data_IF_029742634082
#
_entry.id   IF_029742634082
#
_cell.length_a   1.000
_cell.length_b   1.000
_cell.length_c   1.000
_cell.angle_alpha   90.00
_cell.angle_beta   90.00
_cell.angle_gamma   90.00
#
_symmetry.space_group_name_H-M   'P 1'
#
loop_
_entity.id
_entity.type
_entity.pdbx_description
1 polymer ?
#
# COMPACT_ATOMS: atom_id res chain seq x y z
N UNK A 1 -6.46 -5.57 38.42
CA UNK A 1 -7.18 -6.27 37.87
C UNK A 1 -7.67 -5.50 36.68
N UNK A 2 -7.38 -5.13 35.59
CA UNK A 2 -8.22 -4.71 35.35
C UNK A 2 -9.75 -4.81 34.23
N UNK A 3 -9.85 -4.31 34.22
CA UNK A 3 -11.84 -4.68 33.56
C UNK A 3 -11.99 -4.82 32.47
N UNK A 4 -12.19 -6.24 31.96
CA UNK A 4 -12.70 -6.31 30.01
C UNK A 4 -12.64 -5.06 29.69
N UNK A 5 -12.29 -4.65 28.74
CA UNK A 5 -12.34 -3.74 27.55
C UNK A 5 -13.24 -4.19 26.74
N UNK A 6 -14.65 -4.49 27.08
CA UNK A 6 -15.90 -4.86 26.29
C UNK A 6 -16.37 -3.56 24.71
N UNK A 7 -15.26 -2.76 24.67
CA UNK A 7 -15.84 -2.45 23.80
C UNK A 7 -14.52 -2.37 22.40
N UNK A 8 -15.56 -2.79 21.13
CA UNK A 8 -15.14 -2.83 19.69
C UNK A 8 -14.02 -2.26 19.47
N UNK A 9 -12.86 -2.55 19.45
CA UNK A 9 -11.85 -1.60 19.07
C UNK A 9 -11.93 -0.77 18.05
N UNK A 10 -11.40 0.45 18.25
CA UNK A 10 -11.96 1.81 17.35
C UNK A 10 -11.94 1.34 15.76
N UNK A 11 -10.42 0.72 15.43
CA UNK A 11 -10.31 0.13 13.91
C UNK A 11 -11.63 -1.26 13.97
N UNK A 12 -12.42 -2.04 13.87
CA UNK A 12 -13.29 -2.35 13.75
C UNK A 12 -14.34 -1.67 13.02
N UNK A 13 -14.61 -0.48 14.00
CA UNK A 13 -15.70 0.04 13.31
C UNK A 13 -15.05 0.97 12.17
N UNK A 14 -13.97 1.00 11.67
CA UNK A 14 -13.27 1.88 10.71
C UNK A 14 -13.56 0.66 9.33
N UNK A 15 -12.93 -0.35 9.67
CA UNK A 15 -12.51 -1.26 9.07
C UNK A 15 -12.99 -2.51 9.17
N UNK A 16 -14.07 -3.16 9.41
CA UNK A 16 -15.07 -4.54 9.49
C UNK A 16 -14.19 -5.48 8.81
N UNK A 17 -13.84 -6.43 9.63
CA UNK A 17 -13.34 -7.78 9.16
C UNK A 17 -14.59 -8.23 7.75
N UNK A 18 -13.94 -8.73 6.88
CA UNK A 18 -14.55 -9.00 5.82
C UNK A 18 -15.30 -10.52 5.87
N UNK A 19 -16.10 -10.93 5.87
CA UNK A 19 -16.64 -12.42 6.11
C UNK A 19 -16.35 -13.35 4.88
N UNK A 20 -16.17 -12.63 3.84
CA UNK A 20 -15.59 -13.50 2.65
C UNK A 20 -13.81 -13.13 2.77
N UNK A 21 -13.83 -14.70 2.15
CA UNK A 21 -12.06 -14.77 2.80
C UNK A 21 -11.42 -14.52 1.37
N UNK A 22 -11.01 -13.10 1.69
CA UNK A 22 -10.36 -12.59 0.45
C UNK A 22 -8.83 -12.79 0.40
N UNK A 23 -8.57 -13.63 -0.55
CA UNK A 23 -7.23 -13.75 -0.58
C UNK A 23 -5.99 -12.83 -0.64
N UNK A 24 -4.94 -12.31 0.00
CA UNK A 24 -4.32 -11.70 -0.72
C UNK A 24 -2.75 -12.32 -0.45
N UNK A 25 -2.18 -11.90 -2.02
CA UNK A 25 -0.79 -12.14 -1.99
C UNK A 25 0.40 -12.27 -0.95
N UNK A 26 1.18 -13.14 -0.89
CA UNK A 26 2.01 -12.66 0.33
C UNK A 26 3.15 -11.90 -0.51
N UNK A 27 3.28 -10.73 0.64
CA UNK A 27 4.80 -9.90 0.03
C UNK A 27 5.84 -10.69 -0.17
N UNK A 28 5.99 -10.48 -1.72
CA UNK A 28 7.81 -11.13 -2.46
C UNK A 28 8.65 -12.05 -1.70
N UNK A 29 8.88 -11.43 -0.35
CA UNK A 29 9.92 -11.40 1.00
C UNK A 29 10.07 -12.73 1.31
N UNK A 30 8.73 -13.71 1.92
CA UNK A 30 8.78 -14.69 2.90
C UNK A 30 8.97 -16.28 1.91
N UNK A 31 8.50 -16.43 1.21
CA UNK A 31 8.62 -17.53 0.32
C UNK A 31 8.26 -17.23 -1.27
N UNK A 32 9.12 -18.85 -1.50
CA UNK A 32 8.97 -18.82 -2.87
C UNK A 32 7.34 -19.04 -3.70
N UNK A 33 6.81 -19.93 -2.78
CA UNK A 33 5.13 -20.29 -2.74
C UNK A 33 4.26 -19.06 -2.96
N UNK A 34 3.71 -19.32 -4.62
CA UNK A 34 2.28 -18.39 -4.57
C UNK A 34 1.45 -18.64 -3.44
N UNK A 35 1.63 -18.53 -2.28
CA UNK A 35 0.65 -18.46 -1.21
C UNK A 35 -0.17 -17.19 -0.80
N UNK A 36 -1.32 -17.11 -0.08
CA UNK A 36 -1.89 -15.76 0.49
C UNK A 36 -1.74 -15.58 1.68
N UNK A 37 -1.79 -13.96 1.67
CA UNK A 37 -1.27 -13.72 2.82
C UNK A 37 -2.24 -14.03 3.98
N UNK A 38 -1.49 -15.35 4.71
CA UNK A 38 -2.78 -15.51 5.94
C UNK A 38 -2.11 -14.71 7.28
N UNK A 39 -3.09 -14.91 8.59
CA UNK A 39 -3.13 -13.90 9.86
C UNK A 39 -1.56 -14.48 10.57
N UNK A 40 -1.22 -15.85 9.94
CA UNK A 40 0.29 -16.45 10.91
C UNK A 40 1.28 -15.55 10.06
N UNK A 41 1.00 -15.82 8.56
CA UNK A 41 1.76 -14.58 7.79
C UNK A 41 2.35 -13.35 8.75
N UNK A 42 0.91 -12.42 8.67
CA UNK A 42 1.10 -11.16 9.49
C UNK A 42 1.76 -11.09 10.82
N UNK A 43 1.17 -12.04 11.94
CA UNK A 43 1.96 -12.29 12.63
C UNK A 43 3.63 -12.44 12.79
N UNK A 44 4.24 -13.43 12.03
CA UNK A 44 5.16 -13.66 11.75
C UNK A 44 5.59 -12.61 11.14
N UNK A 45 5.62 -11.55 10.48
CA UNK A 45 6.17 -10.61 10.19
C UNK A 45 5.96 -9.22 11.30
N UNK A 46 4.90 -9.56 11.85
CA UNK A 46 5.06 -8.45 13.37
C UNK A 46 6.07 -8.70 13.91
N UNK A 47 6.61 -10.04 14.56
CA UNK A 47 7.55 -10.66 15.33
C UNK A 47 8.82 -9.83 14.49
N UNK A 48 9.28 -10.33 13.27
CA UNK A 48 10.56 -10.01 12.46
C UNK A 48 10.51 -8.13 12.87
N UNK A 49 9.37 -7.64 12.26
CA UNK A 49 9.57 -6.29 12.60
C UNK A 49 9.90 -5.24 14.36
N UNK A 50 9.15 -6.24 15.07
CA UNK A 50 9.63 -5.80 16.66
C UNK A 50 10.86 -6.23 16.80
N UNK A 51 11.52 -7.39 16.36
CA UNK A 51 13.31 -7.61 16.46
C UNK A 51 14.06 -6.89 15.88
N UNK A 52 13.37 -6.70 14.47
CA UNK A 52 14.24 -4.98 13.63
C UNK A 52 14.64 -3.99 14.59
N UNK A 53 13.34 -3.59 15.29
CA UNK A 53 13.05 -2.84 15.86
C UNK A 53 14.12 -2.36 16.95
N UNK A 54 14.17 -3.73 18.04
CA UNK A 54 14.45 -3.93 19.05
C UNK A 54 16.09 -3.60 19.06
N UNK A 55 16.23 -4.36 17.63
CA UNK A 55 17.92 -4.61 17.77
C UNK A 55 18.77 -2.70 17.43
N UNK A 56 18.19 -2.37 17.50
CA UNK A 56 18.48 -0.86 16.90
C UNK A 56 17.91 0.16 18.69
N UNK A 57 17.78 -0.67 19.39
CA UNK A 57 17.29 0.12 20.38
C UNK A 57 16.16 1.62 20.45
N UNK A 58 15.66 1.04 19.36
CA UNK A 58 14.49 2.69 19.30
C UNK A 58 13.66 2.17 18.69
N UNK A 59 12.62 3.01 18.96
CA UNK A 59 10.99 2.91 18.93
C UNK A 59 10.08 2.04 19.98
N UNK A 60 10.67 2.25 21.00
CA UNK A 60 9.91 1.51 21.87
C UNK A 60 8.65 1.51 21.86
N UNK A 61 7.70 2.83 22.03
CA UNK A 61 6.19 2.77 21.56
C UNK A 61 5.17 2.09 20.39
N UNK A 62 6.73 2.19 19.36
CA UNK A 62 6.08 0.58 17.83
C UNK A 62 6.18 -0.45 18.54
N UNK A 63 7.14 -0.65 18.76
CA UNK A 63 7.56 -2.79 19.68
C UNK A 63 6.38 -2.69 20.37
N UNK A 64 5.69 -1.63 21.52
CA UNK A 64 4.66 -1.93 22.33
C UNK A 64 3.48 -2.10 21.09
N UNK A 65 2.76 -1.43 20.43
CA UNK A 65 1.80 -1.62 19.98
C UNK A 65 1.99 -2.73 18.84
N UNK A 66 3.13 -3.53 18.31
CA UNK A 66 2.89 -4.94 17.64
C UNK A 66 2.55 -5.66 18.27
N UNK A 67 3.24 -6.14 20.32
CA UNK A 67 3.19 -6.85 20.92
C UNK A 67 1.50 -6.87 21.03
N UNK A 68 0.87 -5.83 21.75
CA UNK A 68 -0.43 -5.36 22.18
C UNK A 68 -1.52 -6.38 20.45
N UNK A 69 -0.82 -5.46 19.38
CA UNK A 69 -1.56 -6.32 18.88
C UNK A 69 -1.68 -7.80 18.18
N UNK A 70 -0.75 -8.12 18.42
CA UNK A 70 -0.57 -9.89 18.32
C UNK A 70 -1.36 -10.43 19.47
N UNK A 71 -1.20 -9.85 20.71
CA UNK A 71 -2.02 -10.92 21.51
C UNK A 71 -3.55 -10.30 21.00
N UNK A 72 -3.84 -9.34 20.58
CA UNK A 72 -5.21 -10.01 20.09
C UNK A 72 -5.92 -9.04 21.01
N UNK A 73 -6.01 -8.59 22.05
CA UNK A 73 -6.41 -7.39 22.83
C UNK A 73 -6.75 -6.02 22.38
N UNK A 74 -5.79 -5.58 21.37
CA UNK A 74 -6.15 -3.93 21.02
C UNK A 74 -5.71 -3.92 19.93
N UNK A 75 -6.27 -3.21 18.42
CA UNK A 75 -5.50 -2.67 17.49
C UNK A 75 -4.94 -1.35 17.41
N UNK A 76 -3.58 -1.30 16.83
CA UNK A 76 -2.89 -0.04 17.17
C UNK A 76 -3.63 0.75 15.83
N UNK A 77 -4.29 0.54 15.17
CA UNK A 77 -4.40 0.97 13.69
C UNK A 77 -3.70 1.99 13.14
N UNK A 78 -2.14 1.35 13.24
CA UNK A 78 -0.98 1.79 12.49
C UNK A 78 -0.76 1.37 11.23
N UNK A 79 -0.17 2.34 10.51
CA UNK A 79 0.40 1.67 8.63
C UNK A 79 1.69 0.72 8.94
N UNK A 80 2.41 0.63 9.81
CA UNK A 80 3.55 0.35 10.16
C UNK A 80 3.23 -1.31 10.75
N UNK A 81 2.18 -1.62 10.77
CA UNK A 81 1.62 -2.79 11.84
C UNK A 81 1.50 -3.69 10.72
N UNK A 82 1.82 -4.96 10.82
CA UNK A 82 0.97 -6.05 9.23
C UNK A 82 -0.19 -6.29 9.87
N UNK A 83 -0.36 -6.58 11.02
CA UNK A 83 -1.73 -7.37 11.28
C UNK A 83 -2.86 -6.23 11.11
N UNK A 84 -2.76 -4.88 11.27
CA UNK A 84 -3.69 -3.73 10.95
C UNK A 84 -3.41 -3.71 9.46
N UNK A 85 -2.42 -3.55 8.75
CA UNK A 85 -2.34 -3.61 7.53
C UNK A 85 -2.71 -4.23 6.58
N UNK A 86 -2.86 -5.76 7.18
CA UNK A 86 -3.39 -6.70 6.41
C UNK A 86 -4.99 -6.89 6.61
N UNK A 87 -5.59 -6.26 7.95
CA UNK A 87 -6.71 -6.03 7.79
C UNK A 87 -7.34 -5.06 7.08
N UNK A 88 -6.82 -3.69 7.04
CA UNK A 88 -7.24 -2.26 6.13
C UNK A 88 -7.41 -3.14 4.50
N UNK A 89 -5.91 -3.66 4.01
CA UNK A 89 -5.88 -4.42 3.11
C UNK A 89 -7.40 -5.43 2.25
N UNK A 90 -7.57 -6.33 3.00
CA UNK A 90 -8.56 -7.28 3.33
C UNK A 90 -10.14 -6.06 2.86
N UNK A 91 -10.61 -5.23 3.55
CA UNK A 91 -11.58 -4.17 3.62
C UNK A 91 -11.10 -3.72 2.33
N UNK A 92 -10.26 -3.02 1.92
CA UNK A 92 -10.13 -2.29 0.82
C UNK A 92 -10.25 -2.39 -0.15
N UNK A 93 -9.67 -4.30 -0.53
CA UNK A 93 -9.82 -5.11 -1.58
C UNK A 93 -11.38 -5.19 -1.99
N UNK A 94 -12.18 -5.86 -0.62
CA UNK A 94 -13.48 -6.20 -0.74
C UNK A 94 -14.50 -4.80 -1.57
N UNK A 95 -14.07 -3.53 -0.81
CA UNK A 95 -14.52 -3.30 -1.34
C UNK A 95 -14.27 -2.34 -2.80
N UNK A 96 -13.44 -2.29 -3.24
CA UNK A 96 -12.90 -2.39 -4.55
C UNK A 96 -13.99 -2.91 -5.94
N UNK A 97 -13.55 -4.32 -4.98
CA UNK A 97 -14.18 -5.48 -5.74
C UNK A 97 -15.50 -5.54 -5.92
N UNK A 98 -16.33 -4.33 -4.91
CA UNK A 98 -17.87 -4.05 -4.83
C UNK A 98 -18.15 -3.42 -6.12
N UNK A 99 -17.33 -2.43 -5.90
CA UNK A 99 -17.35 -1.10 -6.98
C UNK A 99 -16.97 -1.42 -8.57
N UNK A 100 -16.18 -2.46 -8.45
CA UNK A 100 -15.76 -2.83 -9.78
C UNK A 100 -16.71 -4.05 -10.60
N UNK A 101 -17.19 -4.63 -9.63
CA UNK A 101 -17.89 -5.71 -10.37
C UNK A 101 -19.50 -4.96 -11.24
N UNK A 102 -19.68 -3.73 -11.13
CA UNK A 102 -20.38 -3.32 -12.56
C UNK A 102 -19.89 -2.63 -13.69
N UNK A 103 -18.49 -2.49 -13.52
CA UNK A 103 -17.76 -1.86 -14.79
C UNK A 103 -16.62 -2.45 -15.12
N UNK A 104 -16.02 -3.54 -14.85
CA UNK A 104 -14.53 -4.21 -15.29
C UNK A 104 -14.16 -4.51 -16.54
N UNK A 105 -14.91 -3.80 -17.53
CA UNK A 105 -14.72 -4.30 -19.15
C UNK A 105 -12.79 -3.72 -19.43
N UNK A 106 -12.97 -2.28 -18.64
CA UNK A 106 -11.96 -1.32 -19.09
C UNK A 106 -11.00 -1.26 -18.02
N UNK A 107 -10.21 -1.89 -17.34
CA UNK A 107 -9.60 -1.80 -16.02
C UNK A 107 -8.36 -1.83 -16.16
N UNK A 108 -7.60 -0.65 -15.54
CA UNK A 108 -6.16 -0.56 -15.93
C UNK A 108 -5.48 -0.75 -14.65
N UNK A 109 -4.20 -0.98 -14.08
CA UNK A 109 -3.29 -0.90 -13.51
C UNK A 109 -2.67 0.12 -13.17
N UNK A 110 -2.20 1.12 -12.79
CA UNK A 110 -0.89 2.18 -13.38
C UNK A 110 -0.34 2.23 -12.38
N UNK A 111 1.26 2.31 -12.22
CA UNK A 111 2.20 2.48 -11.37
C UNK A 111 3.07 3.91 -11.65
N UNK A 112 2.93 5.05 -10.63
CA UNK A 112 4.06 6.19 -10.93
C UNK A 112 4.57 6.41 -9.84
N UNK A 113 5.89 6.39 -10.26
CA UNK A 113 6.97 7.12 -9.53
C UNK A 113 6.77 8.59 -9.32
N UNK A 114 6.56 9.01 -7.99
CA UNK A 114 6.49 10.71 -7.54
C UNK A 114 7.76 11.35 -7.20
N UNK A 115 8.22 10.75 -6.22
CA UNK A 115 9.48 11.13 -5.80
C UNK A 115 10.39 10.36 -5.44
N UNK A 116 12.09 10.63 -5.23
CA UNK A 116 12.95 10.15 -4.45
C UNK A 116 14.05 10.56 -3.68
N UNK A 117 14.19 10.46 -2.19
CA UNK A 117 15.10 10.37 -1.70
C UNK A 117 16.15 10.01 -0.94
N UNK A 118 17.11 10.51 -0.90
CA UNK A 118 18.31 9.96 0.22
C UNK A 118 17.86 9.44 1.53
N UNK A 119 16.91 10.24 2.38
CA UNK A 119 15.88 10.68 3.24
C UNK A 119 14.58 10.87 3.01
N UNK A 120 13.94 9.55 3.78
CA UNK A 120 12.49 9.03 3.64
C UNK A 120 11.83 10.12 4.08
N UNK A 121 12.22 11.27 5.06
CA UNK A 121 11.32 11.96 5.66
C UNK A 121 11.13 13.01 4.41
N UNK A 122 11.72 13.15 3.84
CA UNK A 122 11.42 14.33 2.28
C UNK A 122 10.27 13.95 1.36
N UNK A 123 9.74 12.73 1.76
CA UNK A 123 8.79 12.03 1.15
C UNK A 123 7.42 12.13 1.80
N UNK A 124 6.50 13.02 0.96
CA UNK A 124 5.51 13.05 1.61
C UNK A 124 4.32 12.54 0.75
N UNK A 125 3.46 11.89 0.99
CA UNK A 125 2.23 11.09 0.02
C UNK A 125 1.24 12.19 -0.31
N UNK A 126 0.47 12.83 0.93
CA UNK A 126 -0.29 14.21 0.56
C UNK A 126 0.00 15.48 -0.18
N UNK A 127 1.21 16.03 0.11
CA UNK A 127 1.46 17.05 -1.07
C UNK A 127 1.22 16.40 -2.09
N UNK A 128 1.43 15.05 -2.64
CA UNK A 128 0.86 15.07 -4.14
C UNK A 128 -0.52 14.25 -4.76
N UNK A 129 -1.16 14.59 -3.43
CA UNK A 129 -2.60 14.27 -3.96
C UNK A 129 -3.22 14.82 -5.19
N UNK A 130 -3.24 16.70 -4.82
CA UNK A 130 -3.73 17.49 -5.71
C UNK A 130 -2.89 17.32 -6.84
N UNK A 131 -1.71 17.30 -6.98
CA UNK A 131 -1.30 17.33 -8.19
C UNK A 131 -1.92 15.96 -9.17
N UNK A 132 -1.64 15.07 -8.36
CA UNK A 132 -2.16 13.69 -9.18
C UNK A 132 -4.28 14.04 -9.70
N UNK A 133 -4.57 14.61 -8.92
CA UNK A 133 -6.44 14.74 -9.31
C UNK A 133 -5.86 15.64 -10.24
N UNK A 134 -5.34 16.45 -10.78
CA UNK A 134 -5.15 18.03 -11.31
C UNK A 134 -4.90 16.74 -12.71
N UNK A 135 -3.75 16.15 -12.83
CA UNK A 135 -3.39 15.51 -13.73
C UNK A 135 -4.41 14.31 -14.40
N UNK A 136 -4.81 13.73 -13.78
CA UNK A 136 -6.47 13.01 -13.86
C UNK A 136 -7.51 13.90 -14.78
N UNK A 137 -7.75 15.09 -13.96
CA UNK A 137 -9.29 16.01 -14.57
C UNK A 137 -8.18 16.06 -16.14
N UNK A 138 -7.14 16.74 -16.46
CA UNK A 138 -6.70 17.28 -17.20
C UNK A 138 -6.12 16.08 -18.64
N UNK A 139 -6.18 15.09 -18.50
CA UNK A 139 -5.93 13.81 -18.98
C UNK A 139 -7.56 13.22 -19.32
N UNK A 140 -8.60 13.34 -18.80
CA UNK A 140 -10.34 13.70 -19.25
C UNK A 140 -10.83 12.61 -18.47
N UNK A 141 -10.26 12.04 -17.38
CA UNK A 141 -10.48 10.96 -16.44
C UNK A 141 -11.63 11.87 -15.69
N UNK A 142 -12.25 12.30 -16.06
CA UNK A 142 -13.66 13.14 -14.93
C UNK A 142 -14.49 11.84 -15.00
N UNK A 143 -14.94 11.24 -15.67
CA UNK A 143 -15.87 10.12 -15.77
C UNK A 143 -15.07 8.74 -14.96
N UNK A 144 -14.26 8.78 -14.87
CA UNK A 144 -13.56 7.71 -14.64
C UNK A 144 -13.35 7.45 -12.81
N UNK A 145 -13.01 5.94 -12.45
CA UNK A 145 -12.93 5.74 -11.13
C UNK A 145 -11.74 5.28 -10.80
N UNK A 146 -10.44 6.11 -10.19
CA UNK A 146 -9.54 5.83 -9.69
C UNK A 146 -9.46 5.37 -8.03
N UNK A 147 -8.73 4.26 -7.80
CA UNK A 147 -8.36 3.83 -6.46
C UNK A 147 -7.23 3.40 -6.22
N UNK A 148 -6.28 3.69 -5.22
CA UNK A 148 -5.36 3.27 -5.04
C UNK A 148 -4.25 3.48 -3.79
N UNK A 149 -3.51 3.78 -3.53
CA UNK A 149 -2.43 3.58 -2.64
C UNK A 149 -0.97 3.95 -3.16
N UNK A 150 -0.21 4.70 -1.80
CA UNK A 150 0.51 5.34 -1.75
C UNK A 150 1.55 4.50 -1.20
N UNK A 151 2.68 4.15 -1.46
CA UNK A 151 3.40 3.22 -1.05
C UNK A 151 5.35 3.39 -1.52
N UNK A 152 6.31 3.33 -0.24
CA UNK A 152 7.43 3.64 -0.70
C UNK A 152 8.19 2.44 -0.46
N UNK A 153 9.25 2.34 -1.10
CA UNK A 153 10.49 1.29 -1.43
C UNK A 153 11.95 1.85 -1.53
N UNK A 154 12.38 0.71 -0.74
CA UNK A 154 13.64 1.07 -0.51
C UNK A 154 14.69 0.52 -1.78
N UNK A 155 15.29 1.62 -2.48
CA UNK A 155 16.27 0.94 -3.69
C UNK A 155 17.96 0.89 -2.95
N UNK A 156 18.12 0.17 -2.85
CA UNK A 156 19.38 -0.63 -2.26
C UNK A 156 20.78 -0.23 -2.76
N UNK A 157 20.71 -0.10 -4.49
CA UNK A 157 21.31 0.23 -5.39
C UNK A 157 22.06 2.30 -5.29
N UNK A 158 20.68 2.69 -4.73
CA UNK A 158 20.72 4.05 -5.32
C UNK A 158 20.71 4.82 -3.92
N UNK A 159 20.92 3.87 -3.01
CA UNK A 159 20.39 4.12 -1.52
C UNK A 159 19.56 5.35 -0.87
N UNK A 160 18.80 5.22 -1.83
CA UNK A 160 17.63 6.29 -1.96
C UNK A 160 15.87 5.19 -1.58
N UNK A 161 15.00 6.26 -1.00
CA UNK A 161 13.74 5.77 -0.86
C UNK A 161 13.00 6.34 -2.18
N UNK A 162 11.92 5.72 -2.80
CA UNK A 162 11.00 6.09 -3.53
C UNK A 162 9.67 6.11 -3.19
N UNK A 163 9.18 7.29 -2.99
CA UNK A 163 7.78 7.16 -3.43
C UNK A 163 7.07 7.00 -4.79
N UNK A 164 6.27 6.13 -4.82
CA UNK A 164 4.90 5.74 -6.07
C UNK A 164 3.78 5.52 -5.19
N UNK A 165 3.03 5.77 -6.70
CA UNK A 165 1.40 5.20 -5.92
C UNK A 165 1.12 4.23 -7.11
N UNK A 166 0.33 3.31 -6.61
CA UNK A 166 -0.19 2.53 -7.56
C UNK A 166 -1.69 2.56 -7.83
N UNK A 167 -2.38 2.61 -9.05
CA UNK A 167 -3.75 3.00 -9.10
C UNK A 167 -4.59 2.04 -10.04
N UNK A 168 -5.78 1.31 -9.58
CA UNK A 168 -6.77 0.60 -10.71
C UNK A 168 -7.48 2.23 -11.46
N UNK A 169 -7.63 1.96 -12.20
CA UNK A 169 -8.26 3.00 -13.53
C UNK A 169 -9.60 2.18 -13.97
N UNK A 170 -10.52 2.96 -13.84
CA UNK A 170 -11.47 1.90 -14.47
C UNK A 170 -12.38 3.07 -15.12
N UNK A 171 -12.77 2.77 -16.30
CA UNK A 171 -13.84 3.42 -17.38
C UNK A 171 -12.74 4.45 -18.26
N UNK A 172 -11.06 4.01 -18.05
CA UNK A 172 -10.55 4.87 -18.98
C UNK A 172 -10.43 4.62 -20.58
N UNK A 173 -10.57 5.80 -21.26
CA UNK A 173 -10.50 5.74 -22.73
C UNK A 173 -8.56 5.26 -22.81
N UNK A 174 -8.36 4.75 -23.97
CA UNK A 174 -6.89 4.67 -24.31
C UNK A 174 -6.21 6.06 -24.73
N UNK A 175 -6.86 6.46 -25.24
CA UNK A 175 -6.30 8.33 -25.07
C UNK A 175 -6.25 9.06 -24.06
N UNK A 176 -6.97 9.01 -23.23
CA UNK A 176 -6.88 9.34 -21.76
C UNK A 176 -5.84 8.91 -21.04
N UNK A 177 -5.52 7.37 -21.37
CA UNK A 177 -4.30 7.02 -20.26
C UNK A 177 -3.25 7.47 -21.24
N UNK A 178 -2.91 7.94 -22.55
CA UNK A 178 -1.77 8.05 -23.07
C UNK A 178 -2.00 9.72 -22.64
N UNK A 179 -2.69 10.42 -22.83
CA UNK A 179 -2.50 11.80 -22.30
C UNK A 179 -1.95 11.67 -20.29
N UNK A 180 -2.44 10.86 -19.66
CA UNK A 180 -1.95 10.51 -18.39
C UNK A 180 -0.69 10.35 -18.34
N UNK A 181 -0.17 9.27 -19.50
CA UNK A 181 1.20 8.78 -19.30
C UNK A 181 2.25 10.26 -19.51
N UNK A 182 1.51 10.60 -20.33
CA UNK A 182 2.65 12.12 -21.14
C UNK A 182 2.66 13.52 -20.00
N UNK A 183 1.81 13.20 -19.18
CA UNK A 183 1.65 14.19 -17.64
C UNK A 183 2.41 13.79 -16.50
N UNK A 184 2.75 12.36 -16.62
CA UNK A 184 3.84 11.77 -15.87
C UNK A 184 4.96 11.64 -16.73
N UNK A 185 5.66 12.05 -17.42
CA UNK A 185 6.48 11.55 -18.17
C UNK A 185 8.05 13.20 -18.16
N UNK A 186 7.34 13.50 -17.21
CA UNK A 186 8.25 15.15 -16.87
C UNK A 186 8.55 15.11 -15.66
N UNK A 187 9.15 13.59 -15.03
CA UNK A 187 9.77 13.59 -13.76
C UNK A 187 11.33 13.26 -13.68
N UNK A 188 12.03 12.91 -12.74
CA UNK A 188 13.44 12.37 -12.71
C UNK A 188 13.61 10.99 -12.81
N UNK A 189 12.83 10.22 -13.58
CA UNK A 189 12.76 8.50 -13.57
C UNK A 189 12.67 8.57 -15.16
N UNK A 190 13.91 7.55 -15.28
CA UNK A 190 13.69 6.83 -17.26
C UNK A 190 12.36 6.59 -17.08
N UNK A 191 11.39 5.79 -16.23
CA UNK A 191 10.55 5.52 -16.54
C UNK A 191 9.15 5.27 -15.32
N UNK A 192 8.97 6.46 -15.18
CA UNK A 192 7.97 7.40 -14.02
C UNK A 192 6.57 6.55 -14.19
N UNK A 193 5.76 5.88 -15.41
CA UNK A 193 4.90 5.66 -15.49
C UNK A 193 4.63 4.53 -16.04
N UNK A 194 3.73 3.71 -15.39
CA UNK A 194 3.93 1.98 -16.20
C UNK A 194 2.09 1.79 -15.80
N UNK A 195 1.42 1.36 -17.16
CA UNK A 195 0.29 1.19 -16.85
C UNK A 195 -0.25 -0.44 -17.86
N UNK A 196 -0.99 -1.41 -17.26
CA UNK A 196 -1.06 -2.48 -17.89
C UNK A 196 -2.65 -2.93 -17.62
N UNK A 197 -3.13 -3.41 -19.21
CA UNK A 197 -4.34 -3.85 -18.78
C UNK A 197 -4.83 -4.91 -17.25
N UNK A 198 -5.59 -4.62 -16.88
CA UNK A 198 -5.83 -5.41 -15.87
C UNK A 198 -6.62 -6.58 -16.05
N UNK A 199 -5.74 -8.10 -15.67
CA UNK A 199 -6.18 -9.02 -16.64
C UNK A 199 -6.37 -10.14 -15.40
N UNK A 200 -5.93 -10.14 -14.25
CA UNK A 200 -6.15 -10.88 -13.29
C UNK A 200 -6.37 -10.07 -12.06
N UNK A 201 -7.77 -9.94 -11.71
CA UNK A 201 -8.09 -8.58 -10.92
C UNK A 201 -7.90 -8.74 -9.64
N UNK A 202 -8.52 -9.80 -9.10
CA UNK A 202 -7.71 -10.52 -7.48
C UNK A 202 -6.26 -10.26 -7.53
N UNK A 203 -5.51 -10.56 -8.27
CA UNK A 203 -4.49 -10.50 -7.75
C UNK A 203 -3.91 -9.29 -8.06
N UNK A 204 -3.90 -8.47 -9.25
CA UNK A 204 -3.54 -7.17 -9.12
C UNK A 204 -4.16 -6.00 -8.35
N UNK A 205 -5.28 -5.89 -7.52
CA UNK A 205 -5.52 -5.61 -6.51
C UNK A 205 -4.67 -5.78 -5.66
N UNK A 206 -4.58 -6.68 -5.28
CA UNK A 206 -3.76 -7.71 -4.31
C UNK A 206 -2.09 -6.77 -4.23
N UNK A 207 -2.03 -6.29 -4.82
CA UNK A 207 -0.88 -5.91 -5.03
C UNK A 207 -0.95 -4.47 -4.26
N UNK A 208 -2.28 -3.83 -4.09
CA UNK A 208 -2.39 -2.03 -3.86
C UNK A 208 -2.11 -2.14 -1.92
N UNK A 209 -1.78 -1.12 -1.89
CA UNK A 209 -1.47 -0.68 -0.59
C UNK A 209 -0.86 -1.64 0.69
N UNK A 210 0.72 -2.06 -0.58
CA UNK A 210 1.17 -3.44 -0.08
C UNK A 210 2.51 -2.40 0.78
N UNK A 211 2.25 -2.59 2.19
CA UNK A 211 3.45 -2.20 2.89
C UNK A 211 4.29 -3.10 3.37
N UNK A 212 5.74 -2.74 2.18
CA UNK A 212 6.67 -3.96 2.65
C UNK A 212 7.65 -3.30 3.22
N UNK A 213 8.61 -3.81 3.98
CA UNK A 213 9.59 -3.97 4.68
C UNK A 213 10.83 -4.85 4.33
N UNK A 214 10.75 -4.84 3.09
CA UNK A 214 11.80 -5.34 2.36
C UNK A 214 12.06 -4.38 0.79
N UNK A 215 13.35 -4.59 0.31
CA UNK A 215 14.09 -4.06 -0.79
C UNK A 215 14.20 -5.32 -1.27
N UNK A 216 14.77 -5.24 -2.82
CA UNK A 216 15.00 -5.97 -4.14
C UNK A 216 16.11 -5.56 -3.56
N UNK A 217 17.47 -6.32 -4.04
CA UNK A 217 19.00 -5.81 -4.31
C UNK A 217 18.99 -5.81 -6.26
N UNK A 218 20.23 -4.90 -6.29
CA UNK A 218 20.41 -4.49 -7.74
C UNK A 218 20.34 -6.04 -8.63
N UNK A 219 19.73 -5.92 -9.39
CA UNK A 219 19.63 -7.07 -10.94
C UNK A 219 20.54 -6.61 -11.80
N UNK A 220 21.64 -7.61 -11.77
CA UNK A 220 22.65 -7.45 -13.05
C UNK A 220 21.83 -7.47 -14.62
N UNK A 221 21.81 -7.12 -15.61
CA UNK A 221 20.93 -7.37 -17.18
C UNK A 221 21.49 -8.78 -17.23
N UNK A 222 20.40 -9.21 -17.48
CA UNK A 222 20.27 -10.80 -17.62
C UNK A 222 20.07 -11.55 -16.92
N UNK A 223 20.44 -11.29 -15.92
CA UNK A 223 20.51 -12.83 -14.58
C UNK A 223 18.66 -12.63 -13.75
N UNK A 224 18.84 -13.80 -12.98
CA UNK A 224 17.09 -13.67 -12.48
C UNK A 224 17.39 -13.24 -11.57
N UNK A 225 15.63 -12.90 -11.48
CA UNK A 225 15.42 -11.22 -10.65
C UNK A 225 15.86 -12.20 -9.11
N UNK A 226 16.78 -11.33 -8.05
CA UNK A 226 17.30 -11.58 -6.94
C UNK A 226 16.25 -11.62 -5.29
N UNK A 227 16.15 -12.28 -4.60
CA UNK A 227 15.57 -12.69 -3.99
C UNK A 227 15.22 -11.18 -3.11
N UNK A 228 13.77 -10.73 -2.57
CA UNK A 228 13.83 -9.87 -1.95
C UNK A 228 14.25 -9.90 -0.30
N UNK A 229 15.19 -9.00 0.25
CA UNK A 229 15.62 -9.07 1.51
C UNK A 229 14.88 -8.05 2.66
N UNK A 230 15.13 -8.22 3.47
CA UNK A 230 14.83 -7.71 4.74
C UNK A 230 15.52 -6.23 4.47
N UNK A 231 14.93 -5.27 5.19
CA UNK A 231 15.59 -3.89 5.32
C UNK A 231 16.72 -4.30 6.71
N UNK A 232 17.58 -3.46 6.96
CA UNK A 232 18.46 -3.34 7.61
C UNK A 232 17.78 -3.00 8.95
N UNK A 233 18.51 -3.26 9.95
CA UNK A 233 17.92 -2.21 11.79
C UNK A 233 17.73 -0.52 11.25
N UNK A 234 18.67 -0.31 10.80
CA UNK A 234 17.71 1.46 10.17
C UNK A 234 17.39 1.59 9.30
N UNK A 235 17.22 1.14 8.13
CA UNK A 235 16.09 1.38 7.21
C UNK A 235 14.59 1.06 7.83
N UNK A 236 14.54 -0.17 8.53
CA UNK A 236 13.27 -0.66 8.71
C UNK A 236 13.07 0.72 10.38
N UNK A 237 13.60 1.24 11.01
CA UNK A 237 12.90 2.30 12.05
C UNK A 237 12.99 3.62 11.11
N UNK A 238 13.59 3.80 10.35
CA UNK A 238 13.29 5.42 9.04
C UNK A 238 12.09 4.63 8.70
N UNK A 239 11.37 3.37 8.22
CA UNK A 239 10.22 3.49 7.54
C UNK A 239 9.52 3.40 8.66
N UNK A 240 9.41 2.59 10.05
CA UNK A 240 8.59 2.57 10.84
C UNK A 240 7.97 4.01 11.03
N UNK A 241 8.90 5.26 11.40
CA UNK A 241 9.04 6.31 11.94
C UNK A 241 8.04 7.32 10.63
N UNK A 242 8.59 6.93 9.29
CA UNK A 242 7.76 7.45 8.44
C UNK A 242 6.23 7.12 8.09
N UNK A 243 5.80 5.65 8.40
CA UNK A 243 4.96 5.34 8.47
C UNK A 243 3.97 5.74 9.42
N UNK A 244 4.19 5.86 10.90
CA UNK A 244 3.53 6.31 11.92
C UNK A 244 3.26 7.87 11.73
N UNK A 245 3.61 8.41 11.01
CA UNK A 245 3.34 9.72 10.63
C UNK A 245 1.81 9.87 10.24
N UNK A 246 1.77 8.84 9.58
CA UNK A 246 0.07 8.74 8.43
C UNK A 246 -0.79 7.55 9.19
N UNK A 247 -1.92 8.00 9.04
CA UNK A 247 -2.88 7.09 9.22
C UNK A 247 -3.27 5.99 7.52
N UNK A 248 -4.25 4.66 7.20
CA UNK A 248 -4.55 4.15 6.32
C UNK A 248 -5.25 5.22 4.94
N UNK A 249 -6.13 5.87 5.78
CA UNK A 249 -6.90 6.93 4.95
C UNK A 249 -5.62 8.13 3.96
N UNK A 250 -4.25 8.57 4.67
CA UNK A 250 -3.67 9.23 4.19
C UNK A 250 -2.43 8.46 3.13
N UNK A 251 -2.74 6.71 3.35
CA UNK A 251 -2.40 6.26 2.31
C UNK A 251 -3.26 6.06 0.81
N UNK A 252 -4.57 6.19 1.43
CA UNK A 252 -5.25 5.99 0.36
C UNK A 252 -5.45 6.70 -0.33
N UNK A 253 -5.67 6.45 -2.11
CA UNK A 253 -6.26 7.23 -2.61
C UNK A 253 -7.50 7.11 -3.65
N UNK A 254 -8.02 8.48 -3.50
CA UNK A 254 -9.69 7.92 -4.22
C UNK A 254 -10.15 9.12 -5.26
N UNK A 255 -10.58 8.77 -6.11
CA UNK A 255 -11.13 9.60 -7.27
C UNK A 255 -12.00 9.29 -8.25
N UNK A 256 -13.46 10.23 -8.45
CA UNK A 256 -14.41 9.50 -8.36
C UNK A 256 -15.06 8.52 -8.08
N UNK A 257 -14.74 8.27 -6.67
CA UNK A 257 -14.83 7.60 -5.56
C UNK A 257 -14.48 8.02 -4.12
N UNK A 258 -15.32 8.26 -3.52
CA UNK A 258 -15.47 8.28 -2.04
C UNK A 258 -15.67 7.18 -1.16
N UNK A 259 -15.19 7.29 0.41
CA UNK A 259 -15.64 6.54 1.16
C UNK A 259 -16.33 7.20 2.31
N UNK A 260 -17.89 6.29 2.46
CA UNK A 260 -18.84 6.83 3.47
C UNK A 260 -19.11 5.61 3.82
N UNK A 261 -18.85 6.20 5.38
CA UNK A 261 -18.44 4.85 6.79
C UNK A 261 -17.56 3.66 6.15
N UNK A 262 -18.31 2.69 6.28
CA UNK A 262 -17.39 1.55 6.08
C UNK A 262 -17.32 1.04 4.47
N UNK A 263 -18.18 1.92 3.61
CA UNK A 263 -17.64 1.38 1.96
C UNK A 263 -17.53 2.55 1.40
N UNK A 264 -16.92 2.25 -0.08
CA UNK A 264 -16.41 3.14 -1.10
C UNK A 264 -18.21 2.85 -1.54
N UNK A 265 -18.32 4.28 -2.60
CA UNK A 265 -18.91 4.69 -3.21
C UNK A 265 -18.60 5.43 -3.90
N UNK A 266 -19.26 5.19 -5.37
CA UNK A 266 -19.10 5.91 -6.60
C UNK A 266 -19.52 7.30 -6.30
N UNK A 267 -18.94 8.51 -6.91
CA UNK A 267 -19.32 10.19 -6.43
C UNK A 267 -20.24 10.45 -8.09
N UNK A 268 -19.88 9.76 -8.93
CA UNK A 268 -20.34 10.32 -9.89
C UNK A 268 -20.87 8.95 -11.33
#
# INVERSE_FOLDING_TARGET
MSAPRTAKPFWLRRFPPQTRDITLLRPPCLDKSKRFETGADANAESLRSEAALKSVGRAFLAQQYLCECRAGDYRCDKVYCPLCGRDFRRWFIAEVLRVLDQRSRNAHNATVLLAASGNIDDLNPTEHRDSIRKKLDRAGLGSAHCVGGFEIVYRARDKCWVLHINLLIVGAAKSHLAKLEAAFATTEFDRPYQCVRLRDVLKQISYLLKFTTYHRPFRQTGSKKPPAKPLNGGEHVALVNWMSRYRFSDMMFLYGVRRKGERLVTTR
#
